data_IF_239444661001
#
_entry.id   IF_239444661001
#
_cell.length_a   1.000
_cell.length_b   1.000
_cell.length_c   1.000
_cell.angle_alpha   90.00
_cell.angle_beta   90.00
_cell.angle_gamma   90.00
#
_symmetry.space_group_name_H-M   'P 1'
#
loop_
_entity.id
_entity.type
_entity.pdbx_description
1 polymer ?
#
# COMPACT_ATOMS: atom_id res chain seq x y z
N UNK A 1 -7.82 6.04 28.21
CA UNK A 1 -7.39 4.10 27.63
C UNK A 1 -9.22 4.16 26.61
N UNK A 2 -9.69 4.08 27.47
CA UNK A 2 -11.40 3.42 26.20
C UNK A 2 -11.32 5.07 25.38
N UNK A 3 -11.70 5.75 26.02
CA UNK A 3 -11.41 7.10 25.09
C UNK A 3 -10.88 7.35 23.91
N UNK A 4 -9.26 6.94 24.06
CA UNK A 4 -8.21 6.97 23.16
C UNK A 4 -8.65 6.08 22.14
N UNK A 5 -8.93 4.89 22.29
CA UNK A 5 -9.37 3.70 21.72
C UNK A 5 -11.02 4.08 20.47
N UNK A 6 -11.57 4.67 21.11
CA UNK A 6 -12.69 5.09 20.40
C UNK A 6 -12.22 6.23 18.94
N UNK A 7 -11.59 7.23 19.75
CA UNK A 7 -10.76 8.22 18.96
C UNK A 7 -10.36 7.63 17.54
N UNK A 8 -9.70 6.71 17.80
CA UNK A 8 -8.39 5.73 16.77
C UNK A 8 -9.52 5.01 16.02
N UNK A 9 -10.51 4.39 16.31
CA UNK A 9 -11.79 3.51 15.77
C UNK A 9 -12.76 4.64 14.95
N UNK A 10 -13.27 5.69 15.65
CA UNK A 10 -13.48 7.15 14.79
C UNK A 10 -11.94 7.41 13.96
N UNK A 11 -11.64 7.44 14.00
CA UNK A 11 -10.08 8.10 12.90
C UNK A 11 -10.19 7.03 11.60
N UNK A 12 -10.27 5.72 12.04
CA UNK A 12 -10.10 4.96 10.91
C UNK A 12 -11.46 4.74 10.35
N UNK A 13 -12.67 5.04 11.09
CA UNK A 13 -14.16 5.02 10.01
C UNK A 13 -13.89 6.38 8.89
N UNK A 14 -13.55 7.52 9.44
CA UNK A 14 -13.23 8.77 9.11
C UNK A 14 -12.25 8.43 7.64
N UNK A 15 -11.48 7.93 7.70
CA UNK A 15 -10.61 7.74 6.68
C UNK A 15 -11.05 6.62 6.00
N UNK A 16 -11.87 5.99 6.35
CA UNK A 16 -12.24 4.73 5.28
C UNK A 16 -13.65 5.29 3.96
N UNK A 17 -13.95 6.47 4.88
CA UNK A 17 -15.44 7.23 4.45
C UNK A 17 -14.40 8.18 3.64
N UNK A 18 -13.78 8.64 3.66
CA UNK A 18 -13.33 9.53 2.94
C UNK A 18 -12.38 9.39 1.59
N UNK A 19 -11.76 7.88 2.12
CA UNK A 19 -10.81 6.84 0.86
C UNK A 19 -12.65 6.88 -0.30
N UNK A 20 -13.46 6.33 0.72
CA UNK A 20 -14.89 5.69 -0.18
C UNK A 20 -15.21 6.84 -1.19
N UNK A 21 -15.15 8.25 -0.82
CA UNK A 21 -15.41 9.29 -1.54
C UNK A 21 -14.49 9.89 -2.48
N UNK A 22 -13.08 9.70 -2.48
CA UNK A 22 -11.96 10.13 -3.31
C UNK A 22 -11.87 8.78 -4.38
N UNK A 23 -12.20 7.76 -4.14
CA UNK A 23 -12.18 6.57 -4.93
C UNK A 23 -12.91 6.49 -5.98
N UNK A 24 -14.25 6.67 -5.17
CA UNK A 24 -15.35 7.02 -6.44
C UNK A 24 -15.36 7.91 -7.50
N UNK A 25 -14.71 8.90 -7.36
CA UNK A 25 -14.14 10.10 -7.95
C UNK A 25 -13.08 9.79 -9.51
N UNK A 26 -12.31 8.85 -8.79
CA UNK A 26 -11.52 8.48 -9.82
C UNK A 26 -11.80 7.63 -10.76
N UNK A 27 -12.72 6.57 -10.27
CA UNK A 27 -13.01 5.56 -10.37
C UNK A 27 -13.96 6.35 -11.64
N UNK A 28 -14.61 7.46 -11.72
CA UNK A 28 -15.79 8.10 -12.95
C UNK A 28 -15.00 8.67 -13.96
N UNK A 29 -13.47 9.40 -13.71
CA UNK A 29 -12.72 10.20 -14.31
C UNK A 29 -12.16 9.09 -15.30
N UNK A 30 -11.95 7.74 -14.67
CA UNK A 30 -10.83 6.62 -15.27
C UNK A 30 -11.72 5.88 -16.10
N UNK A 31 -13.15 6.38 -16.39
CA UNK A 31 -14.07 5.32 -17.55
C UNK A 31 -14.24 6.24 -18.39
N UNK A 32 -13.85 7.44 -19.25
CA UNK A 32 -13.36 8.62 -19.90
C UNK A 32 -12.38 8.35 -20.51
N UNK A 33 -11.04 6.97 -20.17
CA UNK A 33 -9.47 7.71 -20.48
C UNK A 33 -9.47 6.26 -21.25
N UNK A 34 -9.32 6.46 -22.32
CA UNK A 34 -8.68 5.01 -23.54
C UNK A 34 -7.14 4.27 -23.13
N UNK A 35 -6.68 4.38 -21.69
CA UNK A 35 -5.66 3.69 -21.41
C UNK A 35 -5.96 2.57 -20.43
N UNK A 36 -4.96 1.43 -20.85
CA UNK A 36 -5.53 0.19 -20.14
C UNK A 36 -5.80 0.44 -18.67
N UNK A 37 -7.20 -0.03 -17.86
CA UNK A 37 -7.64 -0.31 -16.83
C UNK A 37 -6.72 -0.51 -15.92
N UNK A 38 -5.76 -1.38 -16.17
CA UNK A 38 -4.33 -1.80 -14.93
C UNK A 38 -3.78 -0.34 -14.71
N UNK A 39 -3.05 0.34 -15.33
CA UNK A 39 -2.10 1.10 -15.59
C UNK A 39 -2.79 2.94 -15.01
N UNK A 40 -4.13 2.95 -15.27
CA UNK A 40 -4.74 4.39 -14.83
C UNK A 40 -4.98 3.79 -13.23
N UNK A 41 -5.35 2.42 -12.73
CA UNK A 41 -5.30 2.37 -11.11
C UNK A 41 -4.24 2.21 -10.92
N UNK A 42 -2.87 1.66 -11.41
CA UNK A 42 -1.50 1.43 -10.81
C UNK A 42 -1.14 2.94 -10.58
N UNK A 43 -1.02 4.14 -11.21
CA UNK A 43 -1.00 5.43 -11.15
C UNK A 43 -2.03 6.12 -10.43
N UNK A 44 -2.88 6.01 -10.81
CA UNK A 44 -4.03 6.94 -10.36
C UNK A 44 -4.59 6.78 -9.23
N UNK A 45 -4.94 5.23 -9.35
CA UNK A 45 -6.14 4.83 -7.90
C UNK A 45 -4.32 4.46 -7.00
N UNK A 46 -3.39 4.00 -7.40
CA UNK A 46 -2.78 3.82 -6.24
C UNK A 46 -1.78 4.70 -5.57
N UNK A 47 -1.67 6.05 -6.39
CA UNK A 47 -1.44 7.36 -5.52
C UNK A 47 -2.46 7.68 -4.62
N UNK A 48 -3.69 7.66 -5.12
CA UNK A 48 -4.85 7.79 -4.29
C UNK A 48 -5.08 7.08 -3.13
N UNK A 49 -5.12 6.16 -2.77
CA UNK A 49 -5.55 5.34 -2.00
C UNK A 49 -3.86 5.12 -1.04
N UNK A 50 -2.55 5.77 -1.56
CA UNK A 50 -1.28 5.98 -1.10
C UNK A 50 -1.23 7.16 -0.42
N UNK A 51 -2.18 8.13 -0.50
CA UNK A 51 -2.31 9.41 0.55
C UNK A 51 -2.14 9.14 1.89
N UNK A 52 -2.68 7.96 2.12
CA UNK A 52 -3.26 7.81 3.86
C UNK A 52 -1.33 7.52 4.05
N UNK A 53 -0.73 6.77 3.28
CA UNK A 53 0.57 6.24 4.07
C UNK A 53 1.90 7.29 3.66
N UNK A 54 1.23 8.04 2.84
CA UNK A 54 2.17 9.53 2.61
C UNK A 54 1.51 10.21 4.00
N UNK A 55 0.89 10.60 4.46
CA UNK A 55 -0.02 11.33 5.69
C UNK A 55 0.41 10.33 6.45
N UNK A 56 0.64 9.11 7.01
CA UNK A 56 1.40 9.02 8.11
C UNK A 56 2.61 8.65 8.22
N UNK A 57 3.46 8.78 6.67
CA UNK A 57 4.81 9.85 6.90
C UNK A 57 5.41 10.95 6.81
N UNK A 58 4.49 11.39 6.68
CA UNK A 58 4.73 12.97 7.23
C UNK A 58 4.19 13.72 8.20
N UNK A 59 3.49 13.04 8.89
CA UNK A 59 3.40 13.20 10.94
C UNK A 59 4.30 12.55 11.13
N UNK A 60 4.46 11.52 11.07
CA UNK A 60 5.54 10.81 12.23
C UNK A 60 6.95 11.53 11.97
N UNK A 61 7.47 11.81 11.13
CA UNK A 61 8.35 13.01 10.90
C UNK A 61 8.61 14.04 11.44
N UNK A 62 7.48 14.68 11.57
CA UNK A 62 6.97 15.76 12.37
C UNK A 62 7.09 15.13 14.15
N UNK A 63 6.43 14.56 14.31
CA UNK A 63 6.27 13.69 15.51
C UNK A 63 7.53 12.89 15.65
N UNK A 64 8.86 12.83 15.52
CA UNK A 64 9.82 12.71 15.74
C UNK A 64 10.18 11.12 15.69
N UNK A 65 8.77 10.44 15.38
CA UNK A 65 9.10 8.85 15.37
C UNK A 65 8.98 8.20 14.16
N UNK A 66 9.92 8.02 12.98
CA UNK A 66 9.47 7.57 11.51
C UNK A 66 9.56 6.13 11.84
N UNK A 67 10.21 5.46 12.63
CA UNK A 67 10.12 3.62 12.97
C UNK A 67 8.36 3.64 12.66
N UNK A 68 7.31 4.47 13.13
CA UNK A 68 5.86 4.10 12.81
C UNK A 68 5.67 3.53 11.46
N UNK A 69 6.37 4.87 10.40
CA UNK A 69 5.79 5.00 9.33
C UNK A 69 6.57 4.16 8.84
N UNK A 70 7.96 3.53 8.59
CA UNK A 70 8.84 2.30 8.48
C UNK A 70 7.93 1.17 8.30
N UNK A 71 7.38 1.09 9.52
CA UNK A 71 6.61 -0.29 10.08
C UNK A 71 5.31 -0.36 8.98
N UNK A 72 4.55 0.65 9.14
CA UNK A 72 3.60 1.06 8.17
C UNK A 72 3.48 0.76 6.82
N UNK A 73 4.91 1.15 6.23
CA UNK A 73 5.10 1.25 4.67
C UNK A 73 5.51 -0.37 4.43
N UNK A 74 6.30 -1.24 5.58
CA UNK A 74 6.40 -2.75 5.05
C UNK A 74 5.32 -3.15 5.38
N UNK A 75 5.12 -3.02 6.29
CA UNK A 75 3.31 -3.88 6.76
C UNK A 75 2.44 -3.61 5.73
N UNK A 76 2.57 -2.43 5.34
CA UNK A 76 1.67 -2.34 3.92
C UNK A 76 1.45 -2.76 2.71
N UNK A 77 2.53 -2.90 2.40
CA UNK A 77 3.66 -4.28 1.34
C UNK A 77 2.76 -5.59 1.91
N UNK A 78 3.30 -6.17 3.23
CA UNK A 78 2.14 -7.56 3.26
C UNK A 78 1.19 -7.86 3.44
N UNK A 79 0.60 -6.70 4.21
CA UNK A 79 -0.74 -6.85 3.81
C UNK A 79 -1.45 -6.45 2.07
N UNK A 80 -0.85 -5.94 1.64
CA UNK A 80 -1.20 -5.78 0.27
C UNK A 80 -0.93 -7.41 -0.69
N UNK A 81 0.51 -7.70 -0.46
CA UNK A 81 0.61 -8.67 -1.41
C UNK A 81 0.00 -10.45 -0.46
N UNK A 82 0.09 -10.06 0.40
CA UNK A 82 -0.01 -11.26 1.43
C UNK A 82 -1.51 -11.54 1.97
N UNK A 83 -2.76 -10.15 1.82
CA UNK A 83 -3.50 -10.44 2.25
C UNK A 83 -4.57 -9.66 1.62
N UNK A 84 -4.26 -8.37 0.58
CA UNK A 84 -5.53 -8.32 0.19
C UNK A 84 -5.73 -9.01 -1.23
N UNK A 85 -4.50 -9.21 -2.19
CA UNK A 85 -4.01 -9.54 -3.12
C UNK A 85 -4.71 -11.19 -3.05
N UNK A 86 -4.35 -11.72 -2.23
CA UNK A 86 -4.61 -13.71 -1.88
C UNK A 86 -5.95 -13.69 -1.40
N UNK A 87 -7.01 -12.17 -0.69
CA UNK A 87 -8.23 -12.10 -0.62
C UNK A 87 -9.09 -11.93 -2.01
N UNK A 88 -8.59 -11.06 -2.71
CA UNK A 88 -9.25 -10.94 -4.18
C UNK A 88 -9.47 -12.38 -4.98
N UNK A 89 -8.29 -12.78 -4.71
CA UNK A 89 -8.39 -14.21 -5.79
C UNK A 89 -9.10 -15.39 -4.78
N UNK A 90 -9.42 -15.41 -3.49
CA UNK A 90 -10.29 -16.40 -3.00
C UNK A 90 -11.69 -16.21 -2.84
N UNK A 91 -11.89 -14.76 -3.07
CA UNK A 91 -13.40 -14.20 -3.55
C UNK A 91 -14.41 -14.37 -4.39
N UNK A 92 -12.79 -14.27 -5.85
CA UNK A 92 -13.59 -14.19 -6.85
C UNK A 92 -13.09 -15.28 -7.32
N UNK A 93 -12.66 -16.50 -7.06
CA UNK A 93 -12.43 -18.03 -7.65
C UNK A 93 -11.33 -18.20 -8.32
N UNK A 94 -10.50 -17.46 -8.35
CA UNK A 94 -9.01 -16.81 -8.94
C UNK A 94 -9.22 -15.69 -10.33
N UNK A 95 -7.94 -15.64 -10.67
CA UNK A 95 -7.84 -14.52 -11.13
C UNK A 95 -6.93 -14.96 -12.34
N UNK A 96 -7.21 -13.96 -13.75
CA UNK A 96 -6.40 -14.57 -14.92
C UNK A 96 -5.64 -13.30 -15.46
N UNK A 97 -4.05 -13.61 -15.29
CA UNK A 97 -3.30 -12.36 -15.67
C UNK A 97 -2.68 -12.45 -17.24
N UNK A 98 -3.45 -10.99 -17.84
CA UNK A 98 -3.57 -11.22 -19.55
C UNK A 98 -2.53 -10.01 -19.33
N UNK A 99 -0.70 -10.26 -19.89
CA UNK A 99 -0.31 -9.61 -20.17
C UNK A 99 -0.34 -8.33 -20.84
N UNK A 100 -1.58 -8.34 -21.78
CA UNK A 100 -2.27 -7.60 -23.12
C UNK A 100 -2.65 -6.51 -22.57
N UNK A 101 -3.26 -6.44 -20.92
CA UNK A 101 -3.81 -6.26 -20.16
C UNK A 101 -2.96 -5.20 -19.17
N UNK A 102 -1.93 -6.01 -18.55
CA UNK A 102 -0.83 -5.83 -17.41
C UNK A 102 0.11 -5.08 -18.29
N UNK A 103 0.98 -4.38 -18.58
CA UNK A 103 1.98 -4.32 -20.07
C UNK A 103 2.80 -4.03 -18.28
N UNK A 104 2.90 -4.48 -17.04
CA UNK A 104 3.94 -4.35 -15.80
C UNK A 104 4.82 -6.32 -15.92
N UNK A 105 6.20 -6.08 -15.63
CA UNK A 105 6.91 -7.36 -15.53
C UNK A 105 6.90 -7.61 -13.84
N UNK A 106 5.58 -7.85 -13.47
CA UNK A 106 5.74 -8.73 -12.22
C UNK A 106 6.64 -9.37 -11.42
N UNK A 107 7.55 -10.23 -12.10
CA UNK A 107 9.27 -10.73 -11.50
C UNK A 107 9.45 -9.05 -10.68
N UNK A 108 9.77 -7.87 -11.65
CA UNK A 108 10.52 -7.00 -11.15
C UNK A 108 9.77 -5.76 -10.36
N UNK A 109 8.16 -5.97 -10.25
CA UNK A 109 7.92 -5.01 -9.71
C UNK A 109 7.48 -5.80 -7.78
N UNK A 110 7.54 -6.91 -7.94
CA UNK A 110 7.58 -7.64 -6.87
C UNK A 110 9.27 -7.62 -5.96
N UNK A 111 9.94 -7.91 -7.11
CA UNK A 111 11.44 -7.53 -6.08
C UNK A 111 11.55 -6.16 -5.80
N UNK A 112 11.10 -4.82 -6.10
CA UNK A 112 10.91 -3.72 -5.94
C UNK A 112 10.08 -3.70 -4.91
N UNK A 113 8.78 -4.20 -4.40
CA UNK A 113 8.17 -4.17 -3.58
C UNK A 113 8.59 -4.64 -2.24
N UNK A 114 9.31 -5.84 -2.20
CA UNK A 114 10.25 -6.43 -1.32
C UNK A 114 11.67 -5.97 -0.86
N UNK A 115 12.27 -4.91 -1.79
CA UNK A 115 13.25 -4.22 -1.88
C UNK A 115 13.12 -3.48 -0.23
N UNK A 116 12.43 -3.03 0.55
CA UNK A 116 12.18 -2.51 1.84
C UNK A 116 13.04 -3.62 2.95
N UNK A 117 12.52 -4.60 2.72
CA UNK A 117 12.44 -5.82 3.77
C UNK A 117 13.54 -6.33 3.88
N UNK A 118 14.38 -6.38 2.51
CA UNK A 118 15.89 -6.35 2.03
C UNK A 118 16.99 -5.51 2.99
N UNK A 119 16.78 -4.35 2.81
CA UNK A 119 17.38 -3.16 3.35
C UNK A 119 17.46 -2.99 4.88
N UNK A 120 16.39 -3.34 5.45
CA UNK A 120 16.20 -3.44 6.57
C UNK A 120 16.74 -4.54 7.82
N UNK A 121 17.10 -5.16 6.94
CA UNK A 121 18.02 -6.27 7.93
C UNK A 121 18.73 -6.43 8.97
N UNK A 122 19.49 -5.10 8.53
CA UNK A 122 20.89 -4.71 9.37
C UNK A 122 20.00 -3.95 10.92
N UNK A 123 18.54 -3.25 11.05
CA UNK A 123 17.65 -2.18 11.61
C UNK A 123 18.40 -0.72 11.17
N UNK A 124 19.06 -1.14 10.04
CA UNK A 124 18.69 0.57 9.70
C UNK A 124 18.32 0.77 8.06
N UNK A 125 17.52 2.05 8.66
CA UNK A 125 17.27 2.84 6.69
C UNK A 125 18.16 3.64 6.71
N UNK A 126 19.27 3.33 5.73
CA UNK A 126 20.01 4.28 5.59
C UNK A 126 19.82 5.47 4.19
N UNK A 127 20.61 6.61 4.14
CA UNK A 127 20.78 7.52 2.97
C UNK A 127 20.60 6.74 1.55
N UNK A 128 21.25 5.68 1.59
CA UNK A 128 22.08 4.91 0.60
C UNK A 128 20.96 4.01 0.28
N UNK A 129 20.54 3.20 0.95
CA UNK A 129 19.13 2.93 0.76
C UNK A 129 17.68 3.33 0.16
N UNK A 130 17.08 4.81 1.04
CA UNK A 130 16.94 5.66 0.24
C UNK A 130 16.71 5.70 -1.11
N UNK A 131 18.15 6.30 -1.89
CA UNK A 131 18.29 6.11 -3.43
C UNK A 131 18.14 4.85 -3.84
N UNK A 132 18.68 3.29 -3.51
CA UNK A 132 18.25 2.68 -4.05
C UNK A 132 16.66 2.16 -4.06
N UNK A 133 15.81 2.73 -3.10
CA UNK A 133 14.43 2.30 -3.08
C UNK A 133 13.93 3.21 -4.28
N UNK A 134 14.12 4.72 -4.39
CA UNK A 134 14.00 5.54 -5.18
C UNK A 134 13.94 5.02 -6.71
N UNK A 135 15.30 4.98 -6.74
CA UNK A 135 15.68 4.68 -8.45
C UNK A 135 15.39 2.79 -8.62
N UNK A 136 15.01 2.28 -7.81
CA UNK A 136 14.48 0.89 -8.64
C UNK A 136 12.99 0.96 -8.85
N UNK A 137 12.12 1.61 -8.11
CA UNK A 137 11.05 2.50 -8.10
C UNK A 137 10.82 3.08 -9.55
N UNK A 138 12.02 4.28 -9.61
CA UNK A 138 12.09 4.88 -10.82
C UNK A 138 12.37 3.68 -12.36
N UNK A 139 13.52 2.51 -12.10
CA UNK A 139 13.42 1.90 -12.97
C UNK A 139 11.98 0.84 -13.65
N UNK A 140 11.36 0.45 -12.19
CA UNK A 140 9.94 0.11 -12.55
C UNK A 140 8.95 0.86 -13.63
N UNK A 141 8.88 2.31 -12.80
CA UNK A 141 8.08 3.46 -14.27
C UNK A 141 8.65 3.81 -15.25
N UNK A 142 9.89 3.45 -15.60
CA UNK A 142 10.53 3.34 -16.85
C UNK A 142 10.77 2.07 -18.02
N UNK A 143 9.94 0.81 -17.19
CA UNK A 143 9.60 0.14 -17.87
C UNK A 143 8.29 -0.58 -18.04
N UNK A 144 7.45 0.37 -17.63
CA UNK A 144 6.30 0.30 -17.63
C UNK A 144 5.76 1.84 -19.16
N UNK A 145 7.01 2.49 -18.58
CA UNK A 145 6.70 3.65 -19.61
C UNK A 145 7.35 3.28 -20.99
N UNK A 146 8.26 2.83 -21.64
CA UNK A 146 8.60 2.24 -22.38
C UNK A 146 7.86 1.20 -23.49
N UNK A 147 7.01 0.69 -22.57
CA UNK A 147 5.91 -0.28 -22.86
C UNK A 147 4.81 -0.01 -23.75
N UNK A 148 3.88 1.68 -23.37
CA UNK A 148 3.22 2.05 -23.68
C UNK A 148 3.05 3.77 -23.30
N UNK A 149 2.99 4.73 -24.75
CA UNK A 149 3.09 5.84 -24.58
C UNK A 149 2.00 6.47 -23.66
N UNK A 150 2.12 6.58 -22.58
CA UNK A 150 1.17 7.05 -20.95
C UNK A 150 1.11 8.32 -21.47
N UNK A 151 2.11 8.89 -21.54
CA UNK A 151 1.96 10.56 -21.80
C UNK A 151 1.15 10.88 -22.83
N UNK A 152 1.19 10.69 -24.37
CA UNK A 152 0.13 11.09 -25.13
C UNK A 152 -1.38 11.33 -24.72
N UNK A 153 -1.47 9.61 -24.43
CA UNK A 153 -3.02 9.53 -24.10
C UNK A 153 -3.21 9.79 -22.62
N UNK A 154 -3.11 11.04 -21.85
CA UNK A 154 -3.26 11.41 -20.89
C UNK A 154 -3.33 12.74 -21.27
N UNK A 155 -2.67 13.42 -21.92
CA UNK A 155 -3.09 14.55 -23.03
C UNK A 155 -4.37 14.93 -23.98
N UNK A 156 -4.80 13.42 -24.29
CA UNK A 156 -6.21 13.22 -25.32
C UNK A 156 -7.15 12.89 -24.19
N UNK A 157 -7.08 12.86 -22.90
CA UNK A 157 -8.04 13.31 -21.48
C UNK A 157 -8.75 14.64 -21.40
N UNK A 158 -7.92 15.37 -21.45
CA UNK A 158 -7.70 16.43 -21.13
C UNK A 158 -8.57 17.51 -22.00
N UNK A 159 -8.34 16.94 -23.07
CA UNK A 159 -9.10 17.33 -24.22
C UNK A 159 -11.16 17.38 -24.28
N UNK A 160 -11.09 15.93 -23.46
CA UNK A 160 -12.74 15.36 -23.84
C UNK A 160 -13.46 16.22 -22.68
N UNK A 161 -14.35 17.38 -23.23
CA UNK A 161 -14.95 18.36 -22.69
C UNK A 161 -16.40 17.42 -21.97
N UNK A 162 -16.58 16.70 -21.12
CA UNK A 162 -18.26 15.78 -20.74
C UNK A 162 -18.65 15.57 -19.32
N UNK A 163 -17.71 15.85 -18.32
CA UNK A 163 -17.78 15.64 -17.01
C UNK A 163 -18.00 16.89 -16.59
N UNK A 164 -19.11 16.82 -15.01
CA UNK A 164 -18.68 17.95 -13.63
C UNK A 164 -17.59 17.49 -13.52
N UNK A 165 -15.99 17.66 -14.20
CA UNK A 165 -14.79 17.20 -13.63
C UNK A 165 -14.65 18.32 -12.39
N UNK A 166 -15.20 19.38 -12.47
CA UNK A 166 -15.43 20.06 -11.34
C UNK A 166 -15.79 19.29 -9.96
N UNK A 167 -17.16 18.83 -10.02
CA UNK A 167 -17.58 18.07 -8.86
C UNK A 167 -16.90 17.04 -8.55
N UNK A 168 -16.40 15.88 -9.41
CA UNK A 168 -15.85 14.95 -9.01
C UNK A 168 -13.88 15.32 -8.19
N UNK A 169 -13.68 16.40 -8.88
CA UNK A 169 -12.90 16.99 -8.41
C UNK A 169 -13.16 17.46 -7.22
N UNK A 170 -14.20 18.20 -6.94
CA UNK A 170 -13.84 18.61 -5.35
C UNK A 170 -14.58 17.37 -4.24
N UNK A 171 -14.82 16.19 -5.12
CA UNK A 171 -15.19 15.11 -4.36
C UNK A 171 -13.90 14.59 -3.30
N UNK A 172 -13.00 14.27 -4.65
CA UNK A 172 -11.91 14.26 -4.13
C UNK A 172 -10.54 14.53 -4.08
N UNK A 173 -10.86 16.09 -3.58
CA UNK A 173 -10.19 16.84 -2.84
C UNK A 173 -10.74 16.57 -0.77
N UNK A 174 -12.09 16.90 -1.27
CA UNK A 174 -12.65 16.55 0.37
C UNK A 174 -12.68 15.35 1.10
N UNK A 175 -12.35 14.17 -0.08
CA UNK A 175 -11.77 13.03 0.36
C UNK A 175 -10.49 12.92 0.96
N UNK A 176 -9.29 13.48 0.05
CA UNK A 176 -8.21 13.73 0.53
C UNK A 176 -7.85 14.51 1.89
N UNK A 177 -9.06 15.41 2.38
CA UNK A 177 -8.73 15.82 3.54
C UNK A 177 -9.15 15.71 4.84
N UNK A 178 -10.05 14.62 4.63
CA UNK A 178 -10.69 13.25 5.60
C UNK A 178 -9.52 12.61 5.83
N UNK A 179 -9.15 11.96 4.71
CA UNK A 179 -8.09 10.89 5.08
C UNK A 179 -7.01 12.00 5.65
N UNK A 180 -6.54 12.87 5.26
CA UNK A 180 -5.21 13.60 5.98
C UNK A 180 -5.24 13.85 7.23
N UNK A 181 -6.64 14.45 8.08
CA UNK A 181 -7.00 14.78 9.13
C UNK A 181 -7.12 13.71 9.64
N UNK A 182 -7.65 12.14 9.59
CA UNK A 182 -7.81 11.09 10.29
C UNK A 182 -6.35 10.59 10.53
N UNK A 183 -5.15 10.56 9.60
CA UNK A 183 -3.99 10.52 9.71
C UNK A 183 -3.26 10.86 10.80
N UNK A 184 -3.53 12.10 10.78
CA UNK A 184 -2.88 12.89 11.72
C UNK A 184 -2.94 12.33 13.53
N UNK A 185 -4.50 12.13 13.56
CA UNK A 185 -4.70 11.44 15.02
C UNK A 185 -4.62 9.58 15.18
N UNK A 186 -4.81 9.40 13.79
CA UNK A 186 -4.06 7.54 13.95
C UNK A 186 -2.67 7.31 14.50
N UNK A 187 -1.75 8.72 13.64
CA UNK A 187 -0.26 8.75 14.78
C UNK A 187 -0.24 9.34 15.86
N UNK A 188 -1.29 10.19 15.96
CA UNK A 188 -0.88 10.48 17.35
C UNK A 188 -0.97 9.61 18.44
N UNK A 189 -2.30 8.46 18.43
CA UNK A 189 -3.17 7.81 19.14
C UNK A 189 -1.62 6.67 18.96
N UNK A 190 -1.46 6.20 17.77
CA UNK A 190 -0.18 5.37 17.71
C UNK A 190 0.85 5.83 18.39
N UNK A 191 1.55 6.55 18.61
CA UNK A 191 2.65 6.84 19.29
C UNK A 191 2.60 6.96 20.58
N UNK A 192 1.28 7.50 21.20
CA UNK A 192 0.85 7.72 22.80
C UNK A 192 0.59 6.10 23.41
N UNK A 193 0.04 5.00 22.15
CA UNK A 193 0.38 3.84 22.55
C UNK A 193 1.72 3.61 22.73
N UNK A 194 2.62 3.07 22.09
CA UNK A 194 4.07 2.94 21.81
C UNK A 194 4.39 3.38 22.90
N UNK A 195 4.35 4.20 23.89
CA UNK A 195 5.20 5.08 24.63
C UNK A 195 4.26 4.12 25.85
N UNK A 196 3.25 4.18 26.06
CA UNK A 196 2.54 3.54 26.85
C UNK A 196 2.59 2.53 27.17
N UNK A 197 2.54 1.62 26.54
CA UNK A 197 2.81 0.26 26.56
C UNK A 197 4.48 -0.37 26.19
N UNK A 198 5.40 0.44 25.92
CA UNK A 198 6.84 0.28 26.11
C UNK A 198 6.63 -0.70 24.59
N UNK A 199 6.00 -0.36 23.81
CA UNK A 199 5.91 -1.28 22.33
C UNK A 199 6.77 -0.30 21.24
N UNK A 200 8.02 -0.72 20.59
CA UNK A 200 8.16 -0.05 19.54
C UNK A 200 7.14 -0.18 18.66
N UNK A 201 7.89 1.45 18.15
CA UNK A 201 7.18 2.33 17.53
C UNK A 201 6.81 1.39 15.66
N UNK A 202 7.94 0.79 15.45
CA UNK A 202 7.74 0.20 14.61
C UNK A 202 6.82 -0.79 14.37
N UNK A 203 6.67 -1.75 15.44
CA UNK A 203 5.71 -3.05 15.93
C UNK A 203 4.16 -2.25 15.36
N UNK A 204 4.03 -1.17 16.07
CA UNK A 204 2.57 -0.66 15.87
C UNK A 204 2.58 -0.15 14.78
N UNK A 205 3.46 0.53 13.80
CA UNK A 205 3.08 0.46 12.44
C UNK A 205 2.47 -0.41 11.68
N UNK A 206 3.81 -1.74 12.08
CA UNK A 206 3.93 -2.62 11.12
C UNK A 206 2.59 -3.90 11.22
N UNK A 207 1.60 -3.40 12.09
CA UNK A 207 0.07 -4.22 12.73
C UNK A 207 -1.05 -3.76 12.74
N UNK A 208 -0.74 -3.23 13.20
CA UNK A 208 -2.10 -2.08 13.41
C UNK A 208 -2.19 -0.86 12.43
N UNK A 209 -1.15 -0.14 11.98
CA UNK A 209 -1.10 1.11 11.11
C UNK A 209 -1.12 0.52 9.79
N UNK A 210 -0.74 -0.39 9.40
CA UNK A 210 -0.57 -1.19 8.22
C UNK A 210 -2.12 -1.81 7.53
N UNK A 211 -2.46 -2.24 8.50
CA UNK A 211 -4.08 -2.44 8.19
C UNK A 211 -4.91 -1.36 8.24
N UNK A 212 -5.09 -0.73 8.86
CA UNK A 212 -6.12 0.65 9.33
C UNK A 212 -5.65 1.89 7.99
N UNK A 213 -4.06 2.30 7.31
CA UNK A 213 -3.89 2.81 6.00
C UNK A 213 -4.45 1.97 4.78
N UNK A 214 -4.45 0.54 5.13
CA UNK A 214 -5.04 -0.34 3.65
C UNK A 214 -6.50 -0.47 3.74
N UNK A 215 -7.11 0.32 4.38
CA UNK A 215 -8.64 0.37 4.44
C UNK A 215 -9.14 1.15 2.92
N UNK A 216 -8.40 2.04 2.57
CA UNK A 216 -9.07 2.58 0.73
C UNK A 216 -8.74 1.00 -0.12
N UNK A 217 -8.15 0.15 -0.08
CA UNK A 217 -7.27 -0.91 -0.79
C UNK A 217 -8.24 -1.77 -0.41
N UNK A 218 -9.10 -2.06 1.12
CA UNK A 218 -9.96 -2.60 0.99
C UNK A 218 -10.89 -2.51 0.28
N UNK A 219 -11.23 -0.94 0.20
CA UNK A 219 -12.63 -0.31 -0.56
C UNK A 219 -12.43 -0.61 -2.05
N UNK A 220 -11.48 -0.64 -2.18
CA UNK A 220 -11.22 -1.37 -3.81
C UNK A 220 -11.33 -2.60 -3.79
N UNK A 221 -10.85 -3.34 -3.08
CA UNK A 221 -11.11 -4.98 -2.74
C UNK A 221 -12.74 -5.44 -3.34
N UNK A 222 -13.63 -4.52 -2.55
CA UNK A 222 -15.02 -4.81 -2.30
C UNK A 222 -15.72 -4.30 -3.32
N UNK A 223 -15.55 -3.47 -3.80
CA UNK A 223 -15.84 -2.33 -5.27
C UNK A 223 -15.73 -3.44 -6.54
N UNK A 224 -14.14 -3.89 -6.38
CA UNK A 224 -13.92 -4.64 -8.21
C UNK A 224 -14.14 -6.32 -7.78
N UNK A 225 -14.79 -6.46 -6.64
CA UNK A 225 -15.23 -7.97 -6.49
C UNK A 225 -17.01 -7.27 -6.91
N UNK A 226 -17.46 -6.96 -6.21
CA UNK A 226 -19.34 -6.64 -6.63
C UNK A 226 -19.02 -6.26 -8.48
N UNK A 227 -18.34 -5.19 -8.80
CA UNK A 227 -18.26 -4.77 -10.47
C UNK A 227 -17.77 -5.89 -11.71
N UNK A 228 -16.86 -6.88 -11.03
CA UNK A 228 -16.21 -7.73 -11.18
C UNK A 228 -14.77 -7.27 -12.30
N UNK A 229 -14.70 -6.40 -11.55
CA UNK A 229 -13.45 -5.63 -11.79
C UNK A 229 -11.70 -5.99 -11.53
N UNK A 230 -11.33 -7.03 -11.80
CA UNK A 230 -10.20 -7.28 -10.96
C UNK A 230 -8.70 -7.19 -11.27
N UNK A 231 -9.24 -6.66 -12.88
CA UNK A 231 -7.54 -6.05 -12.93
C UNK A 231 -6.84 -4.60 -12.78
N UNK A 232 -8.63 -3.77 -12.26
CA UNK A 232 -8.54 -3.08 -11.80
C UNK A 232 -7.74 -2.84 -10.35
N UNK A 233 -8.43 -3.54 -9.43
CA UNK A 233 -7.86 -3.97 -8.23
C UNK A 233 -6.30 -4.68 -8.15
N UNK A 234 -5.97 -5.15 -9.00
CA UNK A 234 -4.33 -5.67 -9.25
C UNK A 234 -3.73 -4.76 -9.48
N UNK A 235 -3.76 -3.64 -10.39
CA UNK A 235 -3.28 -2.43 -10.47
C UNK A 235 -3.04 -1.64 -9.65
N UNK A 236 -4.15 -1.64 -8.81
CA UNK A 236 -4.42 -0.86 -7.57
C UNK A 236 -3.05 -0.99 -6.71
N UNK A 237 -3.35 -2.35 -6.09
CA UNK A 237 -2.80 -2.91 -4.71
C UNK A 237 -0.42 -3.33 -5.43
N UNK A 238 -0.67 -3.38 -6.46
CA UNK A 238 0.62 -3.84 -6.98
C UNK A 238 1.37 -1.90 -7.27
N UNK A 239 0.48 -0.77 -7.58
CA UNK A 239 0.91 0.30 -7.67
C UNK A 239 1.21 1.20 -6.36
N UNK A 240 0.35 0.97 -5.12
CA UNK A 240 0.35 1.60 -4.03
C UNK A 240 1.26 0.53 -2.78
N UNK A 241 1.82 -0.79 -3.31
CA UNK A 241 2.75 -1.49 -2.41
C UNK A 241 4.11 -1.52 -3.43
N UNK A 242 4.48 -0.99 -4.40
CA UNK A 242 5.44 -0.28 -5.08
C UNK A 242 5.79 1.31 -4.45
N UNK A 243 4.80 1.91 -4.42
CA UNK A 243 4.26 3.36 -4.41
C UNK A 243 5.13 3.36 -2.73
N UNK A 244 5.06 2.44 -1.57
CA UNK A 244 5.70 2.42 -0.62
C UNK A 244 6.78 2.37 -0.44
N UNK A 245 7.59 1.93 -1.11
CA UNK A 245 9.23 1.62 -1.50
C UNK A 245 9.28 2.97 -1.96
N UNK A 246 8.58 3.58 -2.30
CA UNK A 246 8.99 4.98 -2.60
C UNK A 246 8.93 6.00 -1.46
N UNK A 247 7.87 6.42 -1.21
CA UNK A 247 7.67 6.34 0.30
C UNK A 247 8.38 6.62 0.95
N UNK A 248 8.89 5.17 1.36
CA UNK A 248 9.96 4.96 2.00
C UNK A 248 11.33 5.49 2.07
N UNK A 249 11.86 5.41 0.41
CA UNK A 249 12.96 6.12 0.10
C UNK A 249 12.91 7.66 0.25
N UNK A 250 11.51 8.44 -0.09
CA UNK A 250 11.37 10.27 0.06
C UNK A 250 11.30 10.51 1.70
N UNK A 251 10.53 9.41 3.11
CA UNK A 251 10.49 9.70 4.18
C UNK A 251 12.12 9.82 4.51
N UNK A 252 12.97 8.55 4.23
CA UNK A 252 14.31 8.79 4.76
C UNK A 252 15.27 9.74 4.76
N UNK A 253 15.09 10.33 3.21
CA UNK A 253 15.82 11.72 2.53
C UNK A 253 15.46 13.01 3.65
N UNK A 254 14.10 12.69 3.66
CA UNK A 254 13.02 13.74 4.56
C UNK A 254 13.96 14.06 5.64
N UNK A 255 13.72 12.81 6.43
CA UNK A 255 14.29 12.42 8.10
C UNK A 255 15.70 13.09 8.26
N UNK A 256 16.79 13.21 7.06
CA UNK A 256 17.48 13.72 6.79
C UNK A 256 18.91 12.80 7.47
N UNK A 257 18.30 11.75 8.44
CA UNK A 257 19.61 10.81 9.01
C UNK A 257 18.96 9.57 9.14
N UNK A 258 19.56 8.39 8.85
CA UNK A 258 19.85 7.14 8.99
C UNK A 258 18.51 6.80 10.43
N UNK A 259 17.77 5.81 9.84
CA UNK A 259 16.21 5.71 10.76
C UNK A 259 16.59 4.08 11.13
N UNK A 260 16.95 4.64 12.33
CA UNK A 260 17.04 3.11 13.13
C UNK A 260 15.49 2.17 13.83
N UNK A 261 15.75 0.91 13.15
CA UNK A 261 14.77 0.39 13.84
C UNK A 261 14.60 -0.60 14.87
N UNK A 262 14.02 0.20 16.62
CA UNK A 262 14.21 -0.64 17.04
C UNK A 262 12.97 -1.54 17.42
N UNK A 263 13.20 -2.99 17.60
CA UNK A 263 12.38 -4.03 18.13
C UNK A 263 11.44 -4.14 16.40
N UNK A 264 11.78 -5.26 15.99
CA UNK A 264 11.34 -6.52 15.25
C UNK A 264 12.02 -7.75 15.02
N UNK A 265 11.15 -9.15 15.03
CA UNK A 265 11.84 -10.12 14.48
C UNK A 265 12.15 -10.67 12.81
N UNK A 266 13.77 -9.92 12.63
CA UNK A 266 13.42 -9.39 11.37
C UNK A 266 13.38 -10.64 10.46
N UNK A 267 13.62 -11.89 10.74
CA UNK A 267 13.22 -13.32 10.03
C UNK A 267 11.65 -13.14 9.54
N UNK A 268 10.51 -12.69 10.12
CA UNK A 268 9.52 -13.14 10.17
C UNK A 268 9.00 -11.95 8.75
N UNK A 269 9.85 -10.95 8.41
CA UNK A 269 9.50 -9.81 7.55
C UNK A 269 9.71 -10.64 6.08
N UNK A 270 10.63 -11.70 6.10
CA UNK A 270 10.77 -12.33 5.20
C UNK A 270 9.76 -13.41 4.21
N UNK A 271 8.70 -13.31 5.33
CA UNK A 271 7.57 -13.86 4.53
C UNK A 271 7.00 -12.92 3.45
N UNK A 272 7.45 -11.59 3.50
CA UNK A 272 7.21 -10.97 2.05
C UNK A 272 7.65 -11.55 0.44
N UNK A 273 9.20 -11.11 0.76
CA UNK A 273 9.69 -11.76 -0.68
C UNK A 273 9.55 -13.60 -0.80
N UNK A 274 9.39 -14.67 0.13
CA UNK A 274 8.80 -15.24 -0.12
C UNK A 274 7.64 -15.59 -0.56
N UNK A 275 6.93 -14.91 -0.31
CA UNK A 275 4.96 -14.81 -0.57
C UNK A 275 5.26 -14.23 -1.87
N UNK A 276 5.79 -13.37 -2.18
CA UNK A 276 5.96 -12.97 -3.84
C UNK A 276 6.76 -13.91 -4.72
N UNK A 277 7.72 -14.50 -4.10
CA UNK A 277 8.37 -15.35 -5.16
C UNK A 277 7.31 -16.63 -5.05
N UNK A 278 6.39 -16.89 -4.32
CA UNK A 278 5.55 -17.91 -4.29
C UNK A 278 3.91 -17.48 -5.08
N UNK A 279 4.04 -16.48 -5.25
CA UNK A 279 3.08 -15.54 -6.30
C UNK A 279 3.53 -15.63 -8.07
N UNK A 280 4.91 -15.13 -7.88
CA UNK A 280 5.38 -15.46 -9.23
C UNK A 280 5.68 -17.22 -9.48
N UNK A 281 5.55 -17.96 -8.85
CA UNK A 281 5.80 -19.35 -9.22
C UNK A 281 4.63 -20.03 -9.21
N UNK A 282 3.24 -19.43 -8.91
CA UNK A 282 2.07 -20.02 -9.17
C UNK A 282 1.04 -19.45 -10.08
N UNK A 283 1.75 -18.13 -10.82
CA UNK A 283 1.20 -17.24 -12.24
C UNK A 283 2.01 -17.41 -12.91
N UNK A 284 2.94 -18.51 -12.96
CA UNK A 284 3.75 -19.32 -14.18
C UNK A 284 2.83 -19.36 -15.73
N UNK A 285 1.47 -20.24 -15.54
CA UNK A 285 0.31 -20.32 -16.06
C UNK A 285 -0.35 -19.04 -16.41
N UNK A 286 -0.22 -18.00 -16.23
CA UNK A 286 -0.92 -16.44 -16.16
C UNK A 286 -1.97 -16.60 -15.50
N UNK A 287 -2.59 -17.36 -14.45
CA UNK A 287 -3.69 -17.60 -13.64
C UNK A 287 -3.08 -17.92 -12.01
N UNK A 288 -4.25 -17.16 -11.10
CA UNK A 288 -4.03 -17.71 -9.96
C UNK A 288 -5.10 -18.74 -9.28
N UNK A 289 -5.13 -19.01 -9.02
CA UNK A 289 -6.48 -20.36 -8.30
C UNK A 289 -6.78 -20.39 -7.05
N UNK A 290 -7.58 -20.41 -6.67
CA UNK A 290 -8.65 -20.01 -4.98
C UNK A 290 -7.40 -20.76 -4.04
N UNK A 291 -7.49 -21.98 -4.71
CA UNK A 291 -5.83 -22.55 -3.10
C UNK A 291 -4.80 -21.81 -3.44
N UNK A 292 -4.41 -21.33 -4.67
CA UNK A 292 -3.07 -20.68 -4.25
C UNK A 292 -2.84 -19.57 -3.66
N UNK A 293 -4.24 -18.51 -4.35
CA UNK A 293 -4.49 -17.35 -2.64
C UNK A 293 -5.04 -18.00 -1.25
N UNK A 294 -5.21 -19.07 -1.18
CA UNK A 294 -5.92 -19.58 0.51
C UNK A 294 -4.21 -19.61 1.09
N UNK A 295 -3.24 -20.63 0.07
CA UNK A 295 -2.12 -20.33 1.05
C UNK A 295 -1.28 -19.08 1.00
N UNK A 296 -1.16 -18.38 -0.08
CA UNK A 296 -0.87 -16.85 0.38
C UNK A 296 -1.18 -16.09 1.31
N UNK A 297 -2.85 -16.18 1.82
CA UNK A 297 -3.04 -15.73 2.79
C UNK A 297 -2.80 -16.60 4.16
N UNK A 298 -2.67 -17.80 4.10
CA UNK A 298 -2.10 -18.39 5.37
C UNK A 298 -0.78 -17.96 5.64
N UNK A 299 0.33 -17.85 4.43
CA UNK A 299 1.59 -16.37 5.28
C UNK A 299 0.95 -15.29 5.87
N UNK A 300 -0.03 -15.10 5.52
CA UNK A 300 -0.74 -13.56 6.29
C UNK A 300 -0.66 -13.95 7.96
N UNK A 301 -1.49 -14.77 7.68
CA UNK A 301 -2.39 -15.80 9.28
C UNK A 301 -1.03 -15.65 10.16
N UNK A 302 0.26 -16.82 9.22
CA UNK A 302 1.39 -17.16 10.05
C UNK A 302 2.14 -15.91 10.42
N UNK A 303 2.23 -14.55 9.80
CA UNK A 303 3.06 -13.34 9.72
C UNK A 303 2.17 -12.79 10.83
N UNK A 304 1.18 -12.90 11.13
CA UNK A 304 0.52 -12.32 12.35
C UNK A 304 0.49 -13.22 13.54
N UNK A 305 0.54 -14.27 13.47
CA UNK A 305 0.81 -14.93 14.41
C UNK A 305 2.29 -15.11 15.10
N UNK A 306 3.01 -14.93 14.31
CA UNK A 306 4.79 -15.13 14.48
C UNK A 306 4.72 -13.60 15.22
N UNK A 307 4.44 -12.72 14.95
CA UNK A 307 5.20 -11.30 15.37
C UNK A 307 4.12 -11.28 16.80
N UNK A 308 2.83 -11.81 17.30
CA UNK A 308 2.06 -11.24 18.56
C UNK A 308 2.24 -12.52 19.36
N UNK A 309 2.94 -13.60 18.55
CA UNK A 309 3.36 -14.98 20.03
C UNK A 309 4.47 -15.03 20.00
N UNK A 310 5.29 -14.72 19.43
CA UNK A 310 6.70 -14.94 19.75
C UNK A 310 7.28 -13.21 20.67
N UNK A 311 6.36 -12.51 20.97
CA UNK A 311 6.50 -11.41 21.70
C UNK A 311 5.57 -10.74 22.75
N UNK A 312 5.59 -11.16 23.69
CA UNK A 312 4.75 -10.95 25.04
C UNK A 312 5.50 -9.62 25.29
N UNK A 313 4.29 -9.18 24.56
CA UNK A 313 3.87 -7.49 25.51
C UNK A 313 4.14 -7.96 26.48
N UNK A 314 5.49 -7.62 27.44
CA UNK A 314 5.53 -7.24 28.78
C UNK A 314 4.63 -5.76 29.70
N UNK A 315 3.19 -6.68 29.21
CA UNK A 315 2.10 -5.45 29.94
C UNK A 315 2.31 -5.49 31.15
#
# INVERSE_FOLDING_TARGET
MIQDLSFLLIAFLVLWVGSGISISGVEKVSRYVKIPSFLISFFALGVLTSVSEISVAYFSIIDKTPGISVGNLIGGSVVLSLLIIPLLVVLNKGIHLNEKAEPINFPFAFLVISLPVILVLDNVISIVDAFVMIFSFGLLVMTISRRNTLLDKIEEVINHHNVNIFIESLKILFGIVLIIISCKFIVDTAVLYANKFSVAPFLIGLILLSIGTNLPELTVLIRSTILKKKTIALGDYIGSAALNTLILGFLTLFYRQPIQISGGIKYNLLLLPIGAALFLLFTRNKKLDRKEGAILLSLYVLFIILELWLRPVNL
#
